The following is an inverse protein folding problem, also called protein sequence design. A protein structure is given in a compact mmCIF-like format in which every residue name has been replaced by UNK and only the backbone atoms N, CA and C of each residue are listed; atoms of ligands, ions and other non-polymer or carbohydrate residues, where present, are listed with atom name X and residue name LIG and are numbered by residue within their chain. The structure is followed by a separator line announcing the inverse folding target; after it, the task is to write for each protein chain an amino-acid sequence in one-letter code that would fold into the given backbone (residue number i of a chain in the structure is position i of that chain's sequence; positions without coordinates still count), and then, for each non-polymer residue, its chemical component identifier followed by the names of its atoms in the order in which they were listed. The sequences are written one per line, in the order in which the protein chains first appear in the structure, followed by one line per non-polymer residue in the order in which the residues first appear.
data_IF_984814452342
#
_entry.id   IF_984814452342
#
_cell.length_a   1.000
_cell.length_b   1.000
_cell.length_c   1.000
_cell.angle_alpha   90.00
_cell.angle_beta   90.00
_cell.angle_gamma   90.00
#
_symmetry.space_group_name_H-M   'P 1'
#
loop_
_entity.id
_entity.type
_entity.pdbx_description
1 polymer ?
#
# COMPACT_ATOMS: atom_id res chain seq x y z
N UNK A 1 7.55 26.24 -7.39
CA UNK A 1 8.35 25.84 -7.54
C UNK A 1 8.13 24.85 -6.62
N UNK A 2 8.33 23.29 -6.88
CA UNK A 2 8.75 21.87 -5.82
C UNK A 2 9.34 22.05 -5.63
N UNK A 3 9.78 21.70 -4.14
CA UNK A 3 11.36 21.12 -3.62
C UNK A 3 11.01 19.26 -3.26
N UNK A 4 11.82 18.66 -3.34
CA UNK A 4 12.15 17.64 -2.87
C UNK A 4 12.26 17.33 -1.47
N UNK A 5 11.31 17.16 -0.43
CA UNK A 5 11.49 16.88 0.94
C UNK A 5 12.01 15.12 1.27
N UNK A 6 12.16 14.49 0.51
CA UNK A 6 11.98 13.21 1.03
C UNK A 6 12.39 12.36 0.08
N UNK A 7 13.27 11.20 -0.56
CA UNK A 7 12.86 10.08 -1.47
C UNK A 7 13.50 8.90 -1.15
N UNK A 8 12.61 7.85 -0.67
CA UNK A 8 12.55 6.64 -0.31
C UNK A 8 13.30 5.36 -1.99
N UNK A 9 14.19 4.97 -1.70
CA UNK A 9 14.87 3.84 -2.38
C UNK A 9 14.92 3.08 -2.10
N UNK A 10 14.05 1.77 -2.98
CA UNK A 10 13.74 0.32 -2.75
C UNK A 10 14.06 -0.49 -4.21
N UNK A 11 14.88 -1.39 -4.08
CA UNK A 11 15.19 -2.61 -4.97
C UNK A 11 14.30 -3.85 -4.89
N UNK A 12 14.07 -4.32 -6.25
CA UNK A 12 13.17 -5.36 -6.60
C UNK A 12 13.83 -5.84 -7.74
N UNK A 13 13.99 -7.65 -6.93
CA UNK A 13 14.74 -8.92 -7.77
C UNK A 13 13.80 -9.95 -7.65
N UNK A 14 13.64 -10.58 -8.70
CA UNK A 14 12.84 -11.65 -9.17
C UNK A 14 11.28 -11.33 -9.18
N UNK A 15 11.03 -9.96 -9.33
CA UNK A 15 9.99 -9.42 -9.71
C UNK A 15 8.41 -9.85 -9.04
N UNK A 16 7.97 -10.73 -9.19
CA UNK A 16 6.32 -10.98 -8.24
C UNK A 16 6.64 -12.11 -7.28
N UNK A 17 7.99 -12.94 -7.36
CA UNK A 17 8.10 -14.28 -6.76
C UNK A 17 9.21 -13.79 -6.28
N UNK A 18 9.96 -13.07 -6.00
CA UNK A 18 11.27 -12.18 -5.43
C UNK A 18 11.16 -11.87 -3.91
N UNK A 19 11.78 -10.74 -3.93
CA UNK A 19 12.39 -10.03 -3.07
C UNK A 19 12.74 -8.52 -3.10
N UNK A 20 11.80 -7.57 -2.39
CA UNK A 20 12.10 -5.87 -2.00
C UNK A 20 12.69 -5.56 -0.99
N UNK A 21 14.45 -4.77 -1.24
CA UNK A 21 15.03 -4.27 -0.36
C UNK A 21 15.20 -2.62 -0.60
N UNK A 22 14.45 -1.95 0.47
CA UNK A 22 14.92 -0.56 0.78
C UNK A 22 16.14 -0.07 1.33
N UNK A 23 16.82 0.83 0.86
CA UNK A 23 18.30 1.50 1.61
C UNK A 23 18.88 1.67 2.62
N UNK A 24 17.52 1.65 3.61
CA UNK A 24 17.33 1.88 4.90
C UNK A 24 17.29 0.39 5.82
N UNK A 25 17.16 -0.46 4.97
CA UNK A 25 16.83 -1.73 5.57
C UNK A 25 15.34 -1.78 6.33
N UNK A 26 14.22 -1.03 5.94
CA UNK A 26 13.20 -1.10 6.99
C UNK A 26 12.05 -1.94 5.81
N UNK A 27 12.21 -1.72 4.68
CA UNK A 27 11.18 -2.20 3.83
C UNK A 27 12.39 -3.41 3.82
N UNK A 28 12.41 -5.06 4.09
CA UNK A 28 12.56 -5.70 3.42
C UNK A 28 11.80 -7.21 3.48
N UNK A 29 10.70 -7.62 2.45
CA UNK A 29 9.79 -8.84 2.28
C UNK A 29 10.32 -9.19 1.24
N UNK A 30 10.28 -10.48 1.14
CA UNK A 30 9.77 -11.92 0.41
C UNK A 30 8.55 -11.44 -0.73
N UNK A 31 8.51 -11.15 -1.62
CA UNK A 31 7.55 -11.43 -2.51
C UNK A 31 6.66 -12.43 -3.37
N UNK A 32 5.47 -13.12 -3.13
CA UNK A 32 5.42 -14.12 -4.10
C UNK A 32 3.89 -13.96 -4.14
N UNK A 33 2.94 -14.12 -5.51
CA UNK A 33 1.60 -14.05 -5.64
C UNK A 33 0.77 -15.05 -4.65
N UNK A 34 -0.39 -14.87 -4.32
CA UNK A 34 -1.66 -15.91 -3.91
C UNK A 34 -1.57 -17.42 -5.27
N UNK A 35 -1.41 -18.54 -3.86
CA UNK A 35 -1.22 -19.32 -4.88
C UNK A 35 -0.48 -20.14 -5.50
N UNK A 36 0.91 -19.13 -5.54
CA UNK A 36 2.10 -20.04 -6.41
C UNK A 36 2.90 -20.84 -4.89
N UNK A 37 3.80 -21.75 -5.44
CA UNK A 37 4.83 -22.52 -5.26
C UNK A 37 5.06 -22.14 -4.07
N UNK A 38 5.94 -20.73 -4.46
CA UNK A 38 6.78 -19.77 -3.61
C UNK A 38 5.78 -18.91 -2.50
N UNK A 39 4.80 -18.93 -2.38
CA UNK A 39 3.64 -18.30 -1.04
C UNK A 39 3.28 -19.56 -0.27
N UNK A 40 3.52 -20.81 -0.89
CA UNK A 40 3.72 -21.85 0.21
C UNK A 40 4.84 -22.02 1.28
N UNK A 41 6.01 -21.66 0.52
CA UNK A 41 7.04 -21.74 0.62
C UNK A 41 7.21 -20.90 2.58
N UNK A 42 6.77 -19.77 1.96
CA UNK A 42 7.54 -18.29 2.13
C UNK A 42 6.19 -17.94 3.46
N UNK A 43 5.65 -17.96 4.64
CA UNK A 43 4.69 -18.15 5.29
C UNK A 43 3.98 -16.74 5.10
N UNK A 44 5.15 -15.99 5.28
CA UNK A 44 5.11 -13.91 5.54
C UNK A 44 5.26 -13.80 4.19
N UNK A 45 5.14 -13.91 2.98
CA UNK A 45 5.82 -12.95 1.98
C UNK A 45 4.56 -12.35 1.45
N UNK A 46 4.97 -11.00 1.29
CA UNK A 46 3.74 -9.91 0.68
C UNK A 46 3.77 -10.07 -0.79
N UNK A 47 3.00 -9.20 -1.23
CA UNK A 47 2.60 -9.11 -3.23
C UNK A 47 2.51 -7.49 -3.19
N UNK A 48 2.83 -7.40 -4.02
CA UNK A 48 2.84 -5.83 -5.09
C UNK A 48 1.53 -5.05 -4.68
N UNK A 49 0.38 -5.98 -4.68
CA UNK A 49 -0.91 -5.08 -4.24
C UNK A 49 -1.10 -4.62 -2.92
N UNK A 50 -0.67 -5.54 -2.12
CA UNK A 50 -0.43 -5.74 -0.46
C UNK A 50 0.90 -3.99 -0.39
N UNK A 51 1.76 -4.22 -0.95
CA UNK A 51 2.69 -3.14 -0.99
C UNK A 51 1.98 -1.67 -1.39
N UNK A 52 1.53 -1.86 -2.73
CA UNK A 52 0.55 -0.63 -3.21
C UNK A 52 -0.36 -0.78 -1.91
N UNK A 53 -1.72 -1.53 -1.82
CA UNK A 53 -2.29 -0.59 -0.54
C UNK A 53 -2.02 -0.09 0.45
N UNK A 54 -0.72 -0.66 1.41
CA UNK A 54 -0.60 -0.05 2.67
C UNK A 54 -0.05 1.27 2.07
N UNK A 55 0.85 1.61 1.28
CA UNK A 55 1.55 3.04 0.74
C UNK A 55 0.33 3.88 0.80
N UNK A 56 -0.79 3.33 -0.38
CA UNK A 56 -1.90 4.23 -0.70
C UNK A 56 -2.70 4.69 0.72
N UNK A 57 -3.27 3.46 1.25
CA UNK A 57 -3.88 3.67 2.15
C UNK A 57 -3.75 4.73 3.27
N UNK A 58 -1.98 4.57 3.88
CA UNK A 58 -1.14 5.57 4.69
C UNK A 58 -1.31 6.88 4.72
N UNK A 59 -0.88 7.03 3.04
CA UNK A 59 -0.84 8.36 2.19
C UNK A 59 -2.31 9.21 2.30
N UNK A 60 -3.32 8.62 1.88
CA UNK A 60 -4.28 8.76 2.09
C UNK A 60 -5.42 9.65 3.56
N UNK A 61 -4.78 8.30 4.20
CA UNK A 61 -5.11 8.88 5.93
C UNK A 61 -4.72 10.25 6.29
N UNK A 62 -3.47 9.94 6.61
CA UNK A 62 -2.65 11.30 6.55
C UNK A 62 -3.48 12.73 5.82
N UNK A 63 -4.10 12.76 4.42
CA UNK A 63 -4.45 13.89 4.06
C UNK A 63 -5.59 14.07 4.66
N UNK A 64 -6.31 12.93 4.79
CA UNK A 64 -7.87 13.23 5.99
C UNK A 64 -7.63 13.84 7.19
N UNK A 65 -6.44 13.43 7.71
CA UNK A 65 -6.16 14.18 8.95
C UNK A 65 -5.44 15.39 9.13
N UNK A 66 -5.06 15.46 7.73
CA UNK A 66 -4.51 16.78 7.64
C UNK A 66 -5.52 17.87 7.68
N UNK A 67 -6.70 17.53 6.78
CA UNK A 67 -7.98 17.94 6.39
C UNK A 67 -8.64 18.34 8.07
N UNK A 68 -8.82 17.48 8.23
CA UNK A 68 -9.70 17.22 10.12
C UNK A 68 -9.13 18.19 10.59
N UNK A 69 -7.91 18.67 10.59
CA UNK A 69 -7.07 19.53 11.74
C UNK A 69 -7.24 21.11 11.00
N UNK A 70 -7.38 21.25 9.80
CA UNK A 70 -7.48 22.84 8.80
C UNK A 70 -8.50 23.23 9.56
N UNK A 71 -9.99 22.14 9.62
CA UNK A 71 -11.54 22.31 9.83
C UNK A 71 -11.93 22.50 11.33
N UNK A 72 -10.33 22.00 12.00
CA UNK A 72 -10.67 22.01 13.85
C UNK A 72 -11.73 21.24 13.93
N UNK A 73 -11.71 20.08 13.22
CA UNK A 73 -12.69 18.76 13.34
C UNK A 73 -12.07 17.97 13.65
N UNK A 74 -12.80 17.38 15.21
CA UNK A 74 -12.22 16.13 15.88
C UNK A 74 -12.82 14.83 14.83
N UNK A 75 -11.37 14.07 14.08
CA UNK A 75 -11.69 13.29 13.01
C UNK A 75 -10.79 11.82 13.35
N UNK A 76 -11.36 10.77 13.28
CA UNK A 76 -10.38 9.48 13.51
C UNK A 76 -10.68 8.83 12.71
N UNK A 77 -9.97 8.68 11.11
CA UNK A 77 -10.14 7.87 10.27
C UNK A 77 -9.60 6.34 10.25
N UNK A 78 -10.44 5.55 9.60
CA UNK A 78 -9.46 4.24 9.33
C UNK A 78 -9.65 4.14 7.89
N UNK A 79 -8.74 4.46 6.96
CA UNK A 79 -8.38 4.02 5.49
C UNK A 79 -8.34 2.63 4.99
N UNK A 80 -8.91 1.81 4.17
CA UNK A 80 -8.79 0.56 3.89
C UNK A 80 -9.08 0.52 2.08
N UNK A 81 -7.61 0.56 1.97
CA UNK A 81 -7.60 0.28 0.38
C UNK A 81 -7.23 -1.50 -0.16
N UNK A 82 -8.30 -1.26 -0.89
CA UNK A 82 -8.86 -2.24 -2.25
C UNK A 82 -7.76 -2.29 -3.37
N UNK A 83 -6.49 -3.13 -3.70
CA UNK A 83 -5.88 -3.08 -4.92
C UNK A 83 -5.94 -4.45 -5.46
N UNK A 84 -6.75 -4.66 -6.67
CA UNK A 84 -6.87 -6.31 -7.59
C UNK A 84 -6.35 -5.57 -8.71
N UNK A 85 -5.75 -6.70 -8.99
CA UNK A 85 -4.68 -7.26 -10.18
C UNK A 85 -5.85 -7.92 -10.93
N UNK A 86 -6.13 -7.16 -12.28
CA UNK A 86 -6.76 -7.37 -13.32
C UNK A 86 -5.97 -8.27 -14.50
N UNK A 87 -6.24 -9.75 -15.19
CA UNK A 87 -6.07 -10.42 -16.06
C UNK A 87 -6.81 -9.96 -17.01
N UNK A 88 -6.37 -9.14 -18.36
CA UNK A 88 -6.65 -8.74 -19.74
C UNK A 88 -6.12 -9.93 -20.41
N UNK A 89 -6.62 -10.11 -21.59
CA UNK A 89 -5.99 -11.11 -23.06
C UNK A 89 -4.87 -11.58 -22.93
N UNK A 90 -4.21 -9.84 -23.14
CA UNK A 90 -2.82 -9.97 -23.32
C UNK A 90 -2.24 -8.75 -22.31
N UNK A 91 -2.49 -8.24 -21.62
CA UNK A 91 -2.32 -6.82 -20.86
C UNK A 91 -3.16 -7.18 -18.95
N UNK A 92 -1.80 -6.80 -18.32
CA UNK A 92 -2.16 -6.65 -16.69
C UNK A 92 -2.34 -5.30 -16.13
N UNK A 93 -3.35 -4.87 -15.63
CA UNK A 93 -3.74 -3.95 -15.27
C UNK A 93 -4.46 -3.92 -13.86
N UNK A 94 -3.78 -2.75 -13.04
CA UNK A 94 -4.24 -2.53 -11.51
C UNK A 94 -5.55 -1.83 -11.58
N UNK A 95 -6.56 -2.28 -10.73
CA UNK A 95 -7.17 -1.29 -9.94
C UNK A 95 -7.23 -0.89 -8.80
N UNK A 96 -7.91 0.17 -8.29
CA UNK A 96 -7.64 0.09 -6.64
C UNK A 96 -9.17 1.11 -6.57
N UNK A 97 -9.80 0.26 -5.31
CA UNK A 97 -10.53 0.81 -4.75
C UNK A 97 -10.28 1.47 -3.12
N UNK A 98 -10.67 2.45 -2.82
CA UNK A 98 -10.66 3.04 -1.56
C UNK A 98 -12.05 2.60 -0.77
N UNK A 99 -11.66 2.30 0.52
CA UNK A 99 -13.06 2.32 1.21
C UNK A 99 -12.72 2.90 2.53
N UNK A 100 -13.65 4.25 3.15
CA UNK A 100 -13.07 4.97 3.78
C UNK A 100 -13.67 4.32 4.99
N UNK A 101 -13.45 4.57 6.54
CA UNK A 101 -14.36 4.49 7.60
C UNK A 101 -14.14 5.79 8.71
N UNK A 102 -15.06 6.39 8.95
CA UNK A 102 -14.86 7.58 9.81
C UNK A 102 -15.34 6.57 11.14
N UNK A 103 -14.32 6.52 12.45
CA UNK A 103 -14.74 6.36 14.09
C UNK A 103 -14.88 7.53 14.57
N UNK A 104 -16.17 7.82 14.41
CA UNK A 104 -17.08 9.03 14.97
C UNK A 104 -18.19 8.53 15.60
N UNK A 105 -18.42 8.57 17.18
CA UNK A 105 -20.01 8.60 17.54
C UNK A 105 -20.59 9.94 17.29
N UNK A 106 -21.85 10.14 16.67
CA UNK A 106 -22.66 11.11 16.40
C UNK A 106 -23.06 11.28 17.72
N UNK A 107 -22.39 12.36 18.30
CA UNK A 107 -23.79 13.34 19.31
C UNK A 107 -24.18 14.44 18.38
#
# INVERSE_FOLDING_TARGET
MSDVLFTATVSAVGGREGKVVSTDGVLEHDVAMPGTPRAKKIEKATNPEQLFAAGYSACFDSALQMVARQERIRFESEVTAHVSLLKRQFRWRLQTRCSIRSKGNWN
#
